data_IF_277018945875
#
_entry.id   IF_277018945875
#
_cell.length_a   1.000
_cell.length_b   1.000
_cell.length_c   1.000
_cell.angle_alpha   90.00
_cell.angle_beta   90.00
_cell.angle_gamma   90.00
#
_symmetry.space_group_name_H-M   'P 1'
#
loop_
_entity.id
_entity.type
_entity.pdbx_description
1 polymer ?
#
# COMPACT_ATOMS: atom_id res chain seq x y z
N UNK A 1 23.71 20.13 -9.60
CA UNK A 1 22.64 19.59 -8.82
C UNK A 1 23.44 18.08 -8.87
N UNK A 2 23.68 16.96 -9.63
CA UNK A 2 24.57 15.98 -9.37
C UNK A 2 25.49 15.23 -9.14
N UNK A 3 26.39 17.11 -9.49
CA UNK A 3 28.00 17.10 -8.24
C UNK A 3 27.81 17.49 -6.95
N UNK A 4 26.70 18.40 -5.78
CA UNK A 4 25.95 18.42 -4.90
C UNK A 4 25.95 17.26 -4.25
N UNK A 5 25.52 16.41 -4.80
CA UNK A 5 24.75 15.58 -4.64
C UNK A 5 26.15 13.88 -4.43
N UNK A 6 26.67 13.92 -5.23
CA UNK A 6 27.88 13.15 -5.34
C UNK A 6 28.91 13.64 -3.95
N UNK A 7 29.12 15.09 -3.95
CA UNK A 7 29.90 15.72 -3.04
C UNK A 7 29.21 15.15 -1.55
N UNK A 8 27.61 15.45 -0.94
CA UNK A 8 27.43 15.13 0.37
C UNK A 8 27.11 13.46 0.25
N UNK A 9 27.09 12.88 -1.24
CA UNK A 9 26.90 11.05 -0.50
C UNK A 9 28.41 10.59 0.08
N UNK A 10 29.76 11.35 -0.68
CA UNK A 10 31.08 10.83 -0.46
C UNK A 10 31.38 11.74 1.11
N UNK A 11 30.83 12.35 1.73
CA UNK A 11 31.21 13.12 2.73
C UNK A 11 30.15 11.93 3.98
N UNK A 12 28.92 12.26 3.90
CA UNK A 12 28.12 10.57 4.36
C UNK A 12 28.60 9.30 4.28
N UNK A 13 29.52 8.50 3.48
CA UNK A 13 30.26 7.62 3.12
C UNK A 13 31.44 7.82 4.37
N UNK A 14 32.41 8.69 4.52
CA UNK A 14 33.20 8.97 5.25
C UNK A 14 32.99 9.49 6.55
N UNK A 15 31.77 9.74 6.66
CA UNK A 15 31.17 10.23 8.21
C UNK A 15 30.84 8.75 8.79
N UNK A 16 30.05 7.72 7.68
CA UNK A 16 29.99 5.92 8.47
C UNK A 16 31.41 5.13 8.33
N UNK A 17 32.25 5.66 7.27
CA UNK A 17 33.51 4.56 8.00
C UNK A 17 33.91 5.26 9.52
N UNK A 18 34.25 6.81 9.22
CA UNK A 18 35.13 6.80 10.67
C UNK A 18 34.06 5.85 11.93
N UNK A 19 32.59 6.31 11.96
CA UNK A 19 31.98 5.89 12.75
C UNK A 19 31.86 4.12 13.28
N UNK A 20 32.27 3.56 12.13
CA UNK A 20 32.05 1.83 12.04
C UNK A 20 33.78 1.57 12.84
N UNK A 21 34.80 2.71 12.50
CA UNK A 21 35.94 2.68 13.26
C UNK A 21 36.33 3.01 14.76
N UNK A 22 35.07 3.44 15.16
CA UNK A 22 35.02 4.33 16.16
C UNK A 22 34.53 2.85 17.43
N UNK A 23 33.66 1.98 17.04
CA UNK A 23 32.76 1.30 17.94
C UNK A 23 32.34 0.00 16.84
N UNK A 24 33.14 -1.60 17.28
CA UNK A 24 32.64 -2.57 16.61
C UNK A 24 31.20 -3.17 16.91
N UNK A 25 30.43 -2.26 18.08
CA UNK A 25 29.25 -3.01 18.33
C UNK A 25 27.92 -2.34 17.45
N UNK A 26 28.50 -1.11 16.90
CA UNK A 26 27.70 0.01 16.07
C UNK A 26 27.26 -1.16 14.90
N UNK A 27 26.35 -2.03 15.25
CA UNK A 27 25.69 -3.38 13.80
C UNK A 27 25.14 -1.70 13.21
N UNK A 28 25.54 -1.84 11.70
CA UNK A 28 24.79 -1.25 10.61
C UNK A 28 23.30 -1.04 10.78
N UNK A 29 22.66 0.02 12.08
CA UNK A 29 21.30 -0.01 12.60
C UNK A 29 20.53 1.05 11.49
N UNK A 30 19.42 0.79 11.75
CA UNK A 30 18.52 1.63 10.19
C UNK A 30 17.89 2.87 11.56
N UNK A 31 18.96 3.68 11.10
CA UNK A 31 18.89 4.74 11.71
C UNK A 31 17.59 5.74 12.42
N UNK A 32 16.78 5.57 10.71
CA UNK A 32 16.33 6.95 10.66
C UNK A 32 14.76 5.94 11.07
N UNK A 33 14.45 4.95 11.22
CA UNK A 33 13.54 4.05 11.97
C UNK A 33 13.07 3.97 13.42
N UNK A 34 14.72 4.23 13.55
CA UNK A 34 14.88 4.26 15.32
C UNK A 34 14.65 5.36 16.37
N UNK A 35 15.44 6.75 15.51
CA UNK A 35 15.47 7.98 15.79
C UNK A 35 14.18 8.01 16.90
N UNK A 36 12.65 7.94 16.55
CA UNK A 36 11.58 8.23 16.95
C UNK A 36 11.89 7.42 18.75
N UNK A 37 12.24 6.05 18.30
CA UNK A 37 11.90 5.00 19.61
C UNK A 37 13.16 5.33 20.72
N UNK A 38 14.46 5.85 19.90
CA UNK A 38 15.77 6.13 20.82
C UNK A 38 15.00 7.31 21.67
N UNK A 39 14.52 8.64 20.73
CA UNK A 39 14.40 9.95 21.71
C UNK A 39 13.37 9.72 23.18
N UNK A 40 12.35 8.98 22.71
CA UNK A 40 11.62 8.33 23.73
C UNK A 40 12.10 7.53 25.26
N UNK A 41 13.10 6.69 24.91
CA UNK A 41 13.71 5.80 25.63
C UNK A 41 15.06 6.56 26.63
N UNK A 42 15.56 7.69 26.24
CA UNK A 42 16.45 8.28 26.18
C UNK A 42 16.40 9.93 27.41
N UNK A 43 15.44 10.51 26.27
CA UNK A 43 14.54 12.01 26.82
C UNK A 43 13.41 12.18 27.68
N UNK A 44 13.04 10.94 27.95
CA UNK A 44 11.73 10.82 28.64
C UNK A 44 12.02 10.16 30.52
N UNK A 45 10.78 10.52 31.16
CA UNK A 45 11.29 9.94 32.83
C UNK A 45 10.39 8.35 32.67
N UNK A 46 10.96 8.08 33.71
CA UNK A 46 10.84 6.76 33.63
C UNK A 46 9.50 5.94 33.97
N UNK A 47 8.05 6.87 34.06
CA UNK A 47 6.75 6.34 34.20
C UNK A 47 6.24 6.48 32.65
N UNK A 48 6.63 7.73 32.25
CA UNK A 48 5.93 8.44 30.58
C UNK A 48 6.05 7.38 29.39
N UNK A 49 7.42 6.74 30.13
CA UNK A 49 8.19 5.74 28.92
C UNK A 49 7.05 4.48 28.61
N UNK A 50 7.01 3.84 29.42
CA UNK A 50 5.75 3.06 29.58
C UNK A 50 4.10 3.37 29.20
N UNK A 51 3.92 3.99 29.75
CA UNK A 51 2.61 4.92 29.28
C UNK A 51 2.74 4.93 27.66
N UNK A 52 3.75 6.01 26.84
CA UNK A 52 3.72 5.89 25.76
C UNK A 52 3.80 4.61 24.75
N UNK A 53 4.73 3.47 25.26
CA UNK A 53 4.50 2.08 24.55
C UNK A 53 3.50 1.69 24.68
N UNK A 54 2.73 1.52 25.64
CA UNK A 54 1.22 1.32 26.01
C UNK A 54 0.14 1.57 24.68
N UNK A 55 0.17 2.87 24.85
CA UNK A 55 -0.67 3.12 23.68
C UNK A 55 -0.04 3.79 22.31
N UNK A 56 0.99 3.45 21.93
CA UNK A 56 1.85 2.91 20.58
C UNK A 56 1.60 1.79 20.29
N UNK A 57 1.37 0.62 21.50
CA UNK A 57 0.82 -0.85 20.70
C UNK A 57 -0.76 -0.59 20.32
N UNK A 58 -1.13 0.12 21.79
CA UNK A 58 -2.60 0.09 21.31
C UNK A 58 -3.32 0.49 19.92
N UNK A 59 -2.77 1.55 19.83
CA UNK A 59 -2.97 2.12 18.34
C UNK A 59 -2.39 1.23 17.25
N UNK A 60 -1.22 0.78 17.10
CA UNK A 60 -0.92 -0.10 16.37
C UNK A 60 -1.73 -1.34 16.07
N UNK A 61 -2.52 -1.97 17.26
CA UNK A 61 -3.11 -3.15 16.89
C UNK A 61 -4.24 -3.04 16.99
N UNK A 62 -4.84 -1.65 17.39
CA UNK A 62 -6.25 -1.16 16.72
C UNK A 62 -6.21 -1.27 15.25
N UNK A 63 -5.19 -0.40 14.84
CA UNK A 63 -5.07 -0.39 13.17
C UNK A 63 -5.21 -1.48 12.33
N UNK A 64 -4.22 -2.71 13.08
CA UNK A 64 -3.86 -3.90 12.53
C UNK A 64 -5.26 -4.80 12.66
N UNK A 65 -5.85 -4.75 13.44
CA UNK A 65 -7.16 -5.64 13.81
C UNK A 65 -8.24 -5.28 12.57
N UNK A 66 -8.81 -3.88 12.19
CA UNK A 66 -9.12 -3.07 11.85
C UNK A 66 -8.93 -4.01 9.99
N UNK A 67 -7.26 -3.57 10.19
CA UNK A 67 -6.88 -4.36 8.52
C UNK A 67 -7.50 -5.80 8.30
N UNK A 68 -6.60 -6.25 9.37
CA UNK A 68 -7.16 -8.46 9.20
C UNK A 68 -8.66 -8.11 8.82
N UNK A 69 -9.31 -7.57 9.82
CA UNK A 69 -10.87 -8.03 9.74
C UNK A 69 -11.48 -7.57 8.25
N UNK A 70 -10.91 -6.08 7.95
CA UNK A 70 -11.21 -5.70 6.54
C UNK A 70 -10.98 -7.35 5.32
N UNK A 71 -9.53 -7.53 5.44
CA UNK A 71 -9.39 -8.08 4.56
C UNK A 71 -10.14 -9.65 4.90
N UNK A 72 -10.08 -10.21 5.82
CA UNK A 72 -10.96 -11.42 6.39
C UNK A 72 -12.52 -11.68 5.52
N UNK A 73 -12.82 -9.97 6.05
CA UNK A 73 -14.28 -9.54 5.29
C UNK A 73 -14.48 -9.64 4.20
N UNK A 74 -13.70 -8.97 3.19
CA UNK A 74 -13.68 -9.17 1.77
C UNK A 74 -13.09 -10.42 0.87
N UNK A 75 -12.59 -11.01 1.85
CA UNK A 75 -12.09 -12.29 1.64
C UNK A 75 -13.16 -13.37 1.56
N UNK A 76 -14.01 -13.12 3.02
CA UNK A 76 -15.47 -14.22 2.96
C UNK A 76 -16.35 -13.69 2.39
N UNK A 77 -16.76 -12.48 2.42
CA UNK A 77 -17.88 -11.72 1.09
C UNK A 77 -17.77 -11.98 -0.17
N UNK A 78 -16.42 -11.34 -0.76
CA UNK A 78 -16.23 -11.39 -2.04
C UNK A 78 -16.14 -12.78 -2.93
N UNK A 79 -15.02 -13.29 -1.94
CA UNK A 79 -14.28 -14.59 -2.51
C UNK A 79 -15.30 -16.01 -2.41
N UNK A 80 -15.42 -16.27 -0.78
CA UNK A 80 -16.05 -17.42 -0.50
C UNK A 80 -17.39 -17.35 -0.57
N UNK A 81 -17.81 -16.45 -0.56
CA UNK A 81 -19.89 -16.66 -0.75
C UNK A 81 -19.86 -16.64 -2.11
N UNK A 82 -19.24 -16.44 -3.25
CA UNK A 82 -18.79 -16.50 -4.59
C UNK A 82 -18.85 -17.88 -4.75
N UNK A 83 -17.86 -18.75 -3.93
CA UNK A 83 -17.78 -20.42 -4.47
C UNK A 83 -18.62 -21.13 -3.73
N UNK A 84 -19.55 -20.45 -2.42
CA UNK A 84 -20.37 -21.30 -1.60
C UNK A 84 -21.40 -20.16 -1.05
N UNK A 85 -22.18 -19.93 -1.51
CA UNK A 85 -23.14 -19.29 -0.15
C UNK A 85 -23.20 -19.35 1.25
N UNK A 86 -23.30 -18.45 2.03
CA UNK A 86 -23.51 -18.20 3.18
C UNK A 86 -24.65 -18.87 3.45
N UNK A 87 -24.94 -19.67 4.63
CA UNK A 87 -26.03 -19.93 5.09
C UNK A 87 -26.65 -18.93 5.77
N UNK A 88 -27.57 -18.67 5.48
CA UNK A 88 -28.77 -17.61 6.28
C UNK A 88 -29.10 -18.17 7.67
N UNK A 89 -28.69 -19.38 7.98
CA UNK A 89 -29.29 -20.05 9.49
C UNK A 89 -28.22 -21.05 9.97
N UNK A 90 -27.28 -20.64 9.87
CA UNK A 90 -25.62 -20.92 10.33
C UNK A 90 -24.38 -19.80 10.26
N UNK A 91 -25.48 -18.64 11.42
CA UNK A 91 -23.95 -17.58 11.66
C UNK A 91 -22.61 -18.30 12.42
N UNK A 92 -22.87 -19.53 13.14
CA UNK A 92 -21.88 -19.86 13.78
C UNK A 92 -20.68 -20.15 12.78
N UNK A 93 -21.22 -21.13 11.63
CA UNK A 93 -20.55 -21.47 10.70
C UNK A 93 -19.92 -19.93 9.93
N UNK A 94 -20.57 -19.05 9.59
CA UNK A 94 -20.21 -18.08 8.91
C UNK A 94 -18.91 -17.10 9.63
N UNK A 95 -19.18 -17.55 11.21
CA UNK A 95 -18.00 -16.82 12.13
C UNK A 95 -16.91 -17.30 11.68
N UNK A 96 -16.96 -18.87 11.76
CA UNK A 96 -15.95 -20.01 11.72
C UNK A 96 -15.10 -19.17 10.78
N UNK A 97 -15.58 -19.41 9.62
CA UNK A 97 -15.14 -18.82 7.95
C UNK A 97 -14.28 -17.75 8.31
N UNK A 98 -15.31 -16.33 8.91
CA UNK A 98 -14.31 -15.45 8.59
C UNK A 98 -13.31 -15.52 9.70
N UNK A 99 -13.48 -16.06 11.05
CA UNK A 99 -11.81 -16.13 11.85
C UNK A 99 -11.30 -16.92 11.21
N UNK A 100 -11.53 -18.17 10.41
CA UNK A 100 -10.06 -18.68 9.76
C UNK A 100 -9.29 -17.71 8.60
N UNK A 101 -10.32 -16.91 7.86
CA UNK A 101 -9.72 -15.96 7.04
C UNK A 101 -8.95 -15.20 7.71
N UNK A 102 -9.29 -14.57 8.87
CA UNK A 102 -8.67 -13.78 10.40
C UNK A 102 -7.22 -14.54 10.29
N UNK A 103 -7.06 -15.38 10.65
CA UNK A 103 -6.14 -16.54 11.09
C UNK A 103 -5.13 -16.44 9.79
N UNK A 104 -5.60 -16.98 9.21
CA UNK A 104 -4.70 -17.16 7.59
C UNK A 104 -4.13 -15.79 7.41
N UNK A 105 -5.13 -14.41 7.11
CA UNK A 105 -4.33 -13.23 6.76
C UNK A 105 -3.10 -13.03 7.53
N UNK A 106 -3.07 -13.50 8.86
CA UNK A 106 -2.41 -12.98 10.47
C UNK A 106 -0.90 -13.48 10.32
N UNK A 107 -1.47 -15.23 9.65
CA UNK A 107 -0.19 -15.95 9.85
C UNK A 107 0.68 -15.11 8.62
N UNK A 108 -0.42 -14.96 7.30
CA UNK A 108 0.75 -14.30 5.83
C UNK A 108 1.11 -13.05 6.50
N UNK A 109 0.66 -12.44 6.92
CA UNK A 109 1.36 -10.90 7.56
C UNK A 109 2.90 -11.63 8.36
N UNK A 110 2.17 -12.32 9.83
CA UNK A 110 3.82 -12.55 10.27
C UNK A 110 4.52 -13.03 9.42
N UNK A 111 4.45 -13.83 8.22
CA UNK A 111 5.27 -14.57 7.63
C UNK A 111 5.72 -13.25 7.12
N UNK A 112 5.39 -12.82 6.16
CA UNK A 112 5.89 -11.51 5.58
C UNK A 112 6.56 -10.78 6.23
N UNK A 113 6.33 -10.57 7.28
CA UNK A 113 7.24 -9.12 8.32
C UNK A 113 8.63 -9.84 8.77
N UNK A 114 8.27 -11.02 8.39
CA UNK A 114 10.17 -11.87 8.58
C UNK A 114 10.70 -12.16 7.78
N UNK A 115 9.80 -12.22 6.44
CA UNK A 115 10.91 -12.65 5.43
C UNK A 115 11.03 -10.95 4.47
N UNK A 116 10.52 -9.89 5.07
CA UNK A 116 10.59 -8.56 4.15
C UNK A 116 11.73 -7.50 5.90
N UNK A 117 12.74 -8.09 5.22
CA UNK A 117 13.95 -7.13 6.16
C UNK A 117 14.37 -6.28 4.73
N UNK A 118 15.33 -5.35 4.30
CA UNK A 118 15.98 -4.84 3.41
C UNK A 118 15.37 -3.15 2.77
N UNK A 119 13.75 -2.82 3.29
CA UNK A 119 13.99 -1.48 2.75
C UNK A 119 14.37 0.02 3.21
N UNK A 120 15.27 0.32 2.84
CA UNK A 120 15.80 1.53 3.52
C UNK A 120 15.59 2.76 4.20
N UNK A 121 14.34 2.91 3.75
CA UNK A 121 13.04 3.63 4.61
C UNK A 121 11.40 2.89 3.79
N UNK A 122 11.13 2.47 5.29
CA UNK A 122 10.02 1.31 5.14
C UNK A 122 8.72 2.61 4.85
N UNK A 123 9.07 3.80 5.09
CA UNK A 123 7.77 5.01 4.93
C UNK A 123 8.04 5.10 3.40
N UNK A 124 8.95 5.04 2.70
CA UNK A 124 9.16 5.39 1.36
C UNK A 124 8.50 4.02 0.51
N UNK A 125 9.01 3.07 0.82
CA UNK A 125 8.92 1.72 0.16
C UNK A 125 6.76 1.28 0.21
N UNK A 126 6.56 1.51 1.48
CA UNK A 126 4.59 1.79 1.92
C UNK A 126 4.57 3.09 0.57
N UNK A 127 4.68 4.10 0.18
CA UNK A 127 4.06 4.94 -0.35
C UNK A 127 4.21 4.61 -1.64
N UNK A 128 5.53 4.04 -1.81
CA UNK A 128 5.92 3.71 -3.33
C UNK A 128 4.73 2.56 -4.23
N UNK A 129 4.54 1.50 -2.90
CA UNK A 129 3.42 0.15 -3.33
C UNK A 129 1.90 1.06 -3.08
N UNK A 130 1.71 2.41 -2.33
CA UNK A 130 0.30 2.70 -2.66
C UNK A 130 0.09 3.23 -3.78
N UNK A 131 1.37 4.22 -3.94
CA UNK A 131 1.38 4.81 -5.56
C UNK A 131 0.87 4.10 -7.32
N UNK A 132 1.30 2.62 -6.92
CA UNK A 132 1.53 2.09 -7.42
C UNK A 132 -0.57 1.25 -8.08
N UNK A 133 -1.03 1.23 -7.03
CA UNK A 133 -2.20 0.67 -6.81
C UNK A 133 -3.44 1.19 -6.69
N UNK A 134 -2.83 2.47 -5.46
CA UNK A 134 -4.26 3.16 -5.44
C UNK A 134 -4.73 4.13 -6.58
N UNK A 135 -3.94 4.29 -7.70
CA UNK A 135 -4.45 5.55 -8.77
C UNK A 135 -5.77 4.99 -9.38
N UNK A 136 -5.69 3.83 -9.87
CA UNK A 136 -6.65 2.92 -10.26
C UNK A 136 -7.99 3.17 -9.50
N UNK A 137 -8.13 2.61 -8.46
CA UNK A 137 -8.78 2.46 -7.65
C UNK A 137 -9.54 3.94 -7.55
N UNK A 138 -8.72 5.34 -7.32
CA UNK A 138 -9.28 6.35 -7.03
C UNK A 138 -9.91 6.47 -8.39
N UNK A 139 -9.23 6.71 -9.46
CA UNK A 139 -9.95 6.66 -10.95
C UNK A 139 -11.52 6.10 -11.01
N UNK A 140 -11.40 4.65 -10.91
CA UNK A 140 -12.67 4.02 -10.86
C UNK A 140 -14.07 4.67 -9.48
N UNK A 141 -13.52 5.35 -8.01
CA UNK A 141 -14.63 6.00 -7.86
C UNK A 141 -14.92 6.94 -7.80
N UNK A 142 -13.84 7.70 -9.06
CA UNK A 142 -14.28 9.12 -9.60
C UNK A 142 -15.57 8.82 -11.08
N UNK A 143 -15.33 8.18 -11.03
CA UNK A 143 -16.27 7.44 -12.32
C UNK A 143 -17.14 7.50 -12.09
N UNK A 144 -17.41 6.47 -10.99
CA UNK A 144 -18.44 5.64 -10.15
C UNK A 144 -19.07 7.24 -9.72
N UNK A 145 -18.43 7.96 -9.03
CA UNK A 145 -19.56 9.27 -8.64
C UNK A 145 -20.15 10.65 -9.48
N UNK A 146 -19.43 10.91 -10.01
CA UNK A 146 -19.22 12.22 -11.35
C UNK A 146 -19.63 11.28 -12.72
N UNK A 147 -19.20 10.20 -13.13
CA UNK A 147 -19.40 10.07 -14.27
C UNK A 147 -20.85 8.77 -14.20
N UNK A 148 -22.10 8.68 -13.69
CA UNK A 148 -22.84 7.86 -13.63
C UNK A 148 -23.60 7.68 -14.94
N UNK A 149 -23.02 7.80 -16.39
CA UNK A 149 -23.68 7.20 -17.60
C UNK A 149 -22.80 6.32 -18.29
N UNK A 150 -21.40 5.78 -17.54
CA UNK A 150 -20.36 5.14 -17.90
C UNK A 150 -20.63 3.66 -17.14
N UNK A 151 -20.86 2.62 -17.72
CA UNK A 151 -21.31 1.26 -17.58
C UNK A 151 -20.07 0.54 -16.67
N UNK A 152 -20.33 -0.55 -15.96
CA UNK A 152 -19.55 -1.27 -14.88
C UNK A 152 -18.37 -2.17 -15.70
N UNK A 153 -19.24 -2.41 -17.09
CA UNK A 153 -17.95 -3.13 -17.74
C UNK A 153 -16.72 -1.97 -18.40
N UNK A 154 -17.34 -0.53 -18.74
CA UNK A 154 -16.29 0.24 -19.55
C UNK A 154 -15.24 0.22 -18.00
N UNK A 155 -15.74 0.73 -17.23
CA UNK A 155 -14.56 0.83 -15.55
C UNK A 155 -14.21 -0.45 -15.38
N UNK A 156 -13.95 -1.01 -15.69
CA UNK A 156 -13.11 -2.56 -15.66
C UNK A 156 -12.13 -2.65 -16.31
N UNK A 157 -12.74 -2.55 -17.33
CA UNK A 157 -11.35 -2.46 -18.67
C UNK A 157 -10.31 -0.87 -18.06
N UNK A 158 -11.43 0.13 -18.48
CA UNK A 158 -10.36 1.08 -17.87
C UNK A 158 -9.45 1.22 -16.97
N UNK A 159 -10.36 0.32 -15.79
CA UNK A 159 -9.10 0.58 -14.58
C UNK A 159 -7.92 -0.84 -14.91
N UNK A 160 -7.89 -1.91 -15.50
CA UNK A 160 -7.12 -2.74 -16.24
C UNK A 160 -5.89 -2.17 -16.79
N UNK A 161 -6.50 -1.37 -17.45
CA UNK A 161 -5.98 -0.59 -18.99
C UNK A 161 -4.99 0.25 -17.99
N UNK A 162 -5.34 1.40 -17.06
CA UNK A 162 -5.07 2.13 -16.43
C UNK A 162 -3.73 1.62 -15.47
N UNK A 163 -3.98 0.25 -14.75
CA UNK A 163 -3.39 -0.22 -13.74
C UNK A 163 -1.83 -0.84 -14.74
N UNK A 164 -2.27 -1.55 -15.80
CA UNK A 164 -1.03 -1.60 -17.29
C UNK A 164 0.01 -0.12 -17.32
N UNK A 165 -0.65 0.92 -17.83
CA UNK A 165 0.07 2.30 -17.72
C UNK A 165 0.94 2.33 -16.81
N UNK A 166 0.36 2.66 -15.20
CA UNK A 166 0.90 2.52 -14.14
C UNK A 166 2.57 1.70 -13.92
N UNK A 167 1.81 0.58 -13.98
CA UNK A 167 2.99 -0.62 -13.68
C UNK A 167 3.93 -0.30 -15.15
N UNK A 168 3.74 -0.20 -16.08
CA UNK A 168 4.67 0.36 -17.37
C UNK A 168 5.32 1.84 -17.15
N UNK A 169 4.86 2.73 -16.85
CA UNK A 169 5.54 3.61 -16.11
C UNK A 169 6.93 3.40 -15.23
N UNK A 170 6.53 2.55 -14.09
CA UNK A 170 6.90 2.29 -12.49
C UNK A 170 8.38 1.57 -13.04
N UNK A 171 8.01 0.32 -13.99
CA UNK A 171 9.21 -0.48 -14.60
C UNK A 171 10.07 0.25 -15.42
N UNK A 172 9.51 1.22 -16.18
CA UNK A 172 10.04 2.18 -17.54
C UNK A 172 11.31 3.36 -16.80
N UNK A 173 10.57 3.91 -15.30
CA UNK A 173 11.51 4.51 -14.73
C UNK A 173 12.66 3.95 -14.33
N UNK A 174 12.36 2.46 -13.60
CA UNK A 174 13.36 2.01 -13.36
C UNK A 174 14.42 1.16 -14.47
N UNK A 175 14.27 1.38 -15.45
CA UNK A 175 14.94 0.74 -16.33
C UNK A 175 15.65 2.08 -17.18
N UNK A 176 15.01 3.42 -17.09
CA UNK A 176 15.96 4.51 -17.51
C UNK A 176 15.69 5.91 -16.75
N UNK A 177 16.42 5.41 -15.59
CA UNK A 177 16.99 6.68 -14.49
C UNK A 177 16.73 7.80 -14.76
N UNK A 178 17.29 8.46 -16.08
CA UNK A 178 17.60 9.97 -16.49
C UNK A 178 15.95 10.11 -16.53
N UNK A 179 14.93 9.34 -16.54
CA UNK A 179 13.55 9.91 -16.80
C UNK A 179 12.63 9.85 -15.74
N UNK A 180 13.28 9.23 -14.68
CA UNK A 180 12.63 8.59 -13.26
C UNK A 180 11.75 9.99 -12.99
N UNK A 181 9.88 9.48 -13.20
CA UNK A 181 9.16 10.51 -12.63
C UNK A 181 8.68 9.87 -10.91
N UNK A 182 8.86 10.76 -10.36
CA UNK A 182 8.42 10.51 -8.60
C UNK A 182 7.48 10.11 -8.72
N UNK A 183 7.62 9.04 -7.70
CA UNK A 183 6.23 7.69 -7.68
C UNK A 183 5.28 8.71 -7.20
N UNK A 184 5.15 9.59 -6.62
CA UNK A 184 3.75 10.34 -6.45
C UNK A 184 3.15 10.55 -7.51
N UNK A 185 3.39 11.41 -8.80
CA UNK A 185 3.24 11.37 -9.92
C UNK A 185 2.36 9.90 -10.41
N UNK A 186 2.49 8.75 -10.03
CA UNK A 186 1.86 7.77 -10.38
C UNK A 186 0.47 8.01 -10.10
N UNK A 187 -0.18 8.80 -9.25
CA UNK A 187 -1.21 8.82 -8.49
C UNK A 187 -2.70 9.92 -9.88
N UNK A 188 -2.18 11.13 -10.11
CA UNK A 188 -2.69 11.81 -10.60
C UNK A 188 -2.53 11.28 -12.50
N UNK A 189 -1.52 10.44 -12.40
CA UNK A 189 -1.54 10.16 -14.08
C UNK A 189 -2.18 8.77 -14.50
N UNK A 190 -2.13 7.69 -13.20
CA UNK A 190 -3.14 6.70 -13.42
C UNK A 190 -4.62 6.82 -13.15
N UNK A 191 -4.86 7.71 -12.27
CA UNK A 191 -6.26 7.97 -12.00
C UNK A 191 -6.52 8.99 -13.18
N UNK A 192 -6.22 9.51 -14.08
CA UNK A 192 -6.62 10.42 -15.21
C UNK A 192 -6.68 9.68 -16.08
N UNK A 193 -5.70 8.36 -16.55
CA UNK A 193 -5.91 7.57 -17.41
C UNK A 193 -6.47 6.44 -17.10
N UNK A 194 -7.15 6.51 -15.90
CA UNK A 194 -8.46 5.58 -15.69
C UNK A 194 -9.98 6.37 -16.24
N UNK A 195 -9.80 7.39 -15.46
CA UNK A 195 -10.89 8.35 -16.31
C UNK A 195 -11.33 8.49 -17.43
N UNK A 196 -9.92 8.47 -18.20
CA UNK A 196 -9.97 8.53 -19.44
C UNK A 196 -10.69 7.56 -20.73
N UNK A 197 -9.67 6.67 -20.12
CA UNK A 197 -9.88 4.82 -20.33
C UNK A 197 -11.84 5.12 -20.66
N UNK A 198 -11.67 4.91 -19.52
CA UNK A 198 -13.31 4.22 -18.99
C UNK A 198 -14.49 5.15 -20.02
N UNK A 199 -14.58 6.50 -20.62
CA UNK A 199 -14.81 7.41 -20.87
C UNK A 199 -14.74 7.03 -22.84
N UNK A 200 -14.16 6.72 -22.77
CA UNK A 200 -13.37 6.58 -24.10
C UNK A 200 -14.03 4.75 -24.35
N UNK A 201 -13.88 4.32 -23.78
CA UNK A 201 -14.26 3.04 -23.91
C UNK A 201 -15.39 2.43 -24.08
N UNK A 202 -16.38 3.60 -22.95
CA UNK A 202 -17.85 3.76 -23.21
C UNK A 202 -18.86 4.26 -24.51
N UNK A 203 -17.33 5.47 -25.02
CA UNK A 203 -17.97 5.83 -26.32
C UNK A 203 -17.72 4.72 -27.71
N UNK A 204 -16.96 3.55 -27.40
CA UNK A 204 -16.78 2.48 -27.78
C UNK A 204 -17.77 1.50 -28.06
N UNK A 205 -18.05 0.96 -26.61
CA UNK A 205 -19.10 -0.16 -26.42
C UNK A 205 -20.06 0.49 -26.68
N UNK A 206 -20.68 -0.57 -27.55
CA UNK A 206 -22.54 -0.25 -27.81
C UNK A 206 -23.22 -0.49 -26.39
N UNK A 207 -23.99 0.50 -26.77
CA UNK A 207 -25.10 0.75 -25.53
C UNK A 207 -26.05 -0.43 -25.97
N UNK A 208 -25.87 -1.35 -24.55
CA UNK A 208 -26.33 -2.54 -24.62
C UNK A 208 -28.24 -1.86 -25.04
N UNK A 209 -29.43 -2.57 -25.22
CA UNK A 209 -30.75 -1.89 -25.96
C UNK A 209 -31.18 -1.98 -24.55
N UNK A 210 -32.38 -1.14 -23.82
CA UNK A 210 -32.55 -1.23 -22.79
C UNK A 210 -33.63 -2.09 -23.00
N UNK A 211 -34.26 -3.01 -21.71
CA UNK A 211 -34.78 -3.87 -21.71
C UNK A 211 -36.57 -2.71 -22.20
N UNK A 212 -36.76 -3.04 -22.99
CA UNK A 212 -38.26 -2.44 -23.16
C UNK A 212 -39.08 -2.65 -22.15
N UNK A 213 -39.54 -2.12 -21.51
CA UNK A 213 -40.60 -1.86 -19.94
C UNK A 213 -42.03 -2.61 -20.67
#
# INVERSE_FOLDING_TARGET
MLAAQKAADAVRKEARNALQTADPTTKKTKDSDYVFINFILTQLPHGVIGLLLAVMFASALSSKAGELNALATTSTIDLWRTFRPLAAHDEARNVRVAKTFTAVWGLFAIGFALFVSFAENLIEALNIVASIFYPALLGVFVVAFFLKHVKGTAVFWAAVAAQTVVIVIFFLGKAYPAREIGYLWLNPIGCFACVLFAVVLQAVLPRPAEPAS
#
